data_IF_997312114814
#
_entry.id   IF_997312114814
#
_cell.length_a   1.000
_cell.length_b   1.000
_cell.length_c   1.000
_cell.angle_alpha   90.00
_cell.angle_beta   90.00
_cell.angle_gamma   90.00
#
_symmetry.space_group_name_H-M   'P 1'
#
loop_
_entity.id
_entity.type
_entity.pdbx_description
1 polymer ?
#
# COMPACT_ATOMS: atom_id res chain seq x y z
N UNK A 1 -7.23 3.29 16.28
CA UNK A 1 -7.69 4.82 17.37
C UNK A 1 -6.63 5.94 16.98
N UNK A 2 -4.94 5.52 17.92
CA UNK A 2 -4.82 6.94 18.18
C UNK A 2 -4.05 7.16 16.91
N UNK A 3 -3.63 6.89 15.49
CA UNK A 3 -3.23 7.13 14.27
C UNK A 3 -4.19 7.70 13.48
N UNK A 4 -5.54 7.40 13.88
CA UNK A 4 -6.66 8.01 12.93
C UNK A 4 -7.03 9.47 13.16
N UNK A 5 -6.89 9.75 14.91
CA UNK A 5 -7.85 10.83 15.57
C UNK A 5 -5.97 11.95 16.14
N UNK A 6 -5.21 11.33 15.79
CA UNK A 6 -3.95 12.03 16.81
C UNK A 6 -2.73 12.44 15.24
N UNK A 7 -3.07 11.94 14.71
CA UNK A 7 -2.02 11.77 13.18
C UNK A 7 -2.08 12.27 11.93
N UNK A 8 -1.44 12.77 11.56
CA UNK A 8 -1.11 13.45 9.62
C UNK A 8 -1.34 12.17 8.72
N UNK A 9 -1.76 11.01 9.43
CA UNK A 9 -1.56 9.93 8.87
C UNK A 9 -2.77 9.63 7.74
N UNK A 10 -2.62 9.52 6.54
CA UNK A 10 -3.51 9.32 5.42
C UNK A 10 -4.70 8.26 5.49
N UNK A 11 -5.68 7.94 5.19
CA UNK A 11 -6.42 7.24 5.69
C UNK A 11 -6.73 5.85 4.62
N UNK A 12 -5.90 6.05 3.91
CA UNK A 12 -5.41 4.55 2.87
C UNK A 12 -4.40 3.95 3.86
N UNK A 13 -3.25 4.53 4.65
CA UNK A 13 -2.44 3.87 5.45
C UNK A 13 -3.23 3.14 6.71
N UNK A 14 -4.20 3.81 7.07
CA UNK A 14 -4.80 3.39 8.21
C UNK A 14 -5.35 2.30 8.59
N UNK A 15 -6.08 2.10 7.07
CA UNK A 15 -6.94 1.44 6.20
C UNK A 15 -5.81 0.09 5.89
N UNK A 16 -4.80 -0.06 5.51
CA UNK A 16 -3.53 -0.98 5.36
C UNK A 16 -3.52 -1.95 6.42
N UNK A 17 -2.72 -0.88 7.30
CA UNK A 17 -2.35 -1.27 9.36
C UNK A 17 -3.75 -1.99 10.06
N UNK A 18 -5.36 -0.96 9.65
CA UNK A 18 -5.85 -2.33 10.18
C UNK A 18 -5.86 -3.44 9.30
N UNK A 19 -6.34 -3.58 7.92
CA UNK A 19 -6.08 -5.03 6.89
C UNK A 19 -5.16 -5.72 7.14
N UNK A 20 -3.72 -5.58 7.69
CA UNK A 20 -2.84 -6.23 8.06
C UNK A 20 -2.76 -6.62 9.28
N UNK A 21 -3.55 -5.74 10.47
CA UNK A 21 -3.77 -6.20 11.52
C UNK A 21 -4.49 -7.25 11.84
N UNK A 22 -5.90 -7.33 10.70
CA UNK A 22 -6.98 -8.59 11.24
C UNK A 22 -6.22 -9.54 10.18
N UNK A 23 -5.18 -9.59 9.21
CA UNK A 23 -4.82 -10.81 8.31
C UNK A 23 -3.51 -11.41 9.46
N UNK A 24 -2.77 -10.60 10.15
CA UNK A 24 -1.82 -11.04 10.94
C UNK A 24 -1.58 -11.46 12.31
N UNK A 25 -2.79 -10.88 13.09
CA UNK A 25 -2.95 -10.33 14.43
C UNK A 25 -4.34 -11.43 15.16
N UNK A 26 -5.33 -10.54 14.30
CA UNK A 26 -6.68 -10.74 14.64
C UNK A 26 -6.86 -12.15 15.53
N UNK A 27 -6.39 -13.21 15.20
CA UNK A 27 -6.69 -14.36 15.94
C UNK A 27 -5.71 -15.46 16.66
N UNK A 28 -4.32 -14.29 17.29
CA UNK A 28 -3.24 -15.03 17.06
C UNK A 28 -3.26 -15.01 18.79
N UNK A 29 -2.64 -15.65 19.50
CA UNK A 29 -2.55 -15.72 21.29
C UNK A 29 -1.87 -14.38 21.25
N UNK A 30 -0.59 -14.01 20.69
CA UNK A 30 -0.04 -12.84 20.77
C UNK A 30 -1.05 -11.63 21.33
N UNK A 31 -2.53 -11.19 20.78
CA UNK A 31 -3.20 -10.65 20.82
C UNK A 31 -3.88 -10.45 22.13
N UNK A 32 -3.90 -11.79 23.10
CA UNK A 32 -4.29 -11.92 24.31
C UNK A 32 -3.70 -11.53 25.06
N UNK A 33 -2.26 -10.92 25.08
CA UNK A 33 -1.16 -10.91 25.82
C UNK A 33 -1.66 -9.81 26.52
N UNK A 34 -1.50 -9.15 27.63
CA UNK A 34 -0.98 -8.04 27.83
C UNK A 34 -0.07 -7.38 27.44
N UNK A 35 0.14 -6.29 26.80
CA UNK A 35 1.05 -5.61 26.14
C UNK A 35 2.85 -5.21 26.46
N UNK A 36 2.63 -5.47 27.93
CA UNK A 36 3.76 -5.20 28.93
C UNK A 36 4.63 -6.70 29.48
N UNK A 37 3.65 -7.78 28.75
CA UNK A 37 4.42 -9.50 28.50
C UNK A 37 5.03 -9.80 27.53
N UNK A 38 4.58 -8.80 26.58
CA UNK A 38 5.32 -8.97 24.98
C UNK A 38 6.98 -9.15 25.00
N UNK A 39 6.92 -9.76 25.16
CA UNK A 39 9.09 -9.96 25.98
C UNK A 39 9.61 -9.90 23.82
N UNK A 40 10.61 -9.92 23.60
CA UNK A 40 11.45 -10.11 22.91
C UNK A 40 11.33 -11.70 21.74
N UNK A 41 11.40 -12.46 22.75
CA UNK A 41 11.45 -13.94 22.86
C UNK A 41 9.65 -14.40 22.26
N UNK A 42 8.65 -13.75 22.98
CA UNK A 42 7.53 -14.14 22.05
C UNK A 42 6.98 -13.45 20.79
N UNK A 43 7.73 -12.29 20.35
CA UNK A 43 7.95 -11.79 19.11
C UNK A 43 8.59 -12.86 18.09
N UNK A 44 9.90 -13.43 18.57
CA UNK A 44 10.64 -14.27 17.73
C UNK A 44 9.81 -15.76 17.98
N UNK A 45 9.49 -16.20 18.49
CA UNK A 45 8.32 -17.46 18.43
C UNK A 45 7.16 -17.23 17.33
N UNK A 46 6.43 -16.17 17.84
CA UNK A 46 5.38 -15.66 16.43
C UNK A 46 5.83 -15.24 14.99
N UNK A 47 6.59 -14.71 14.98
CA UNK A 47 7.15 -14.19 13.68
C UNK A 47 8.19 -15.44 13.31
N UNK A 48 8.69 -16.69 13.46
CA UNK A 48 9.13 -18.07 13.27
C UNK A 48 8.14 -18.58 12.75
N UNK A 49 6.72 -18.98 13.72
CA UNK A 49 5.41 -19.93 12.73
C UNK A 49 5.43 -19.15 12.04
N UNK A 50 5.19 -17.52 11.86
CA UNK A 50 4.59 -16.80 11.05
C UNK A 50 5.12 -17.17 9.40
N UNK A 51 6.45 -17.34 9.59
CA UNK A 51 7.22 -17.75 8.41
C UNK A 51 7.53 -18.88 8.02
N UNK A 52 7.53 -19.81 8.66
CA UNK A 52 8.29 -21.14 8.70
C UNK A 52 6.73 -21.60 8.41
N UNK A 53 5.46 -21.46 9.23
CA UNK A 53 4.03 -22.68 9.15
C UNK A 53 2.86 -22.21 7.91
N UNK A 54 3.05 -20.76 7.95
CA UNK A 54 2.10 -19.65 6.91
C UNK A 54 2.98 -19.54 5.89
N UNK A 55 4.35 -19.67 5.99
CA UNK A 55 5.08 -19.20 4.72
C UNK A 55 4.98 -17.65 4.16
N UNK A 56 4.76 -16.67 5.05
CA UNK A 56 4.65 -15.37 4.85
C UNK A 56 6.05 -14.92 4.05
N UNK A 57 6.22 -14.32 3.09
CA UNK A 57 6.89 -13.37 2.48
C UNK A 57 7.88 -12.43 3.26
N UNK A 58 8.64 -11.56 3.43
CA UNK A 58 9.54 -11.11 3.41
C UNK A 58 9.21 -9.45 3.47
N UNK A 59 8.29 -8.92 2.20
CA UNK A 59 6.95 -8.10 2.57
C UNK A 59 6.27 -8.05 3.96
N UNK A 60 5.30 -9.18 3.49
CA UNK A 60 4.89 -9.40 4.41
C UNK A 60 4.75 -9.25 6.04
N UNK A 61 6.08 -9.72 6.16
CA UNK A 61 6.32 -9.52 7.97
C UNK A 61 7.06 -8.42 8.17
N UNK A 62 7.48 -7.82 7.13
CA UNK A 62 8.29 -6.42 6.58
C UNK A 62 6.87 -5.02 7.67
N UNK A 63 5.66 -5.18 6.67
CA UNK A 63 4.31 -4.86 7.16
C UNK A 63 4.06 -4.91 8.14
N UNK A 64 3.77 -6.53 8.69
CA UNK A 64 3.43 -6.79 10.17
C UNK A 64 4.15 -6.18 11.32
N UNK A 65 5.90 -5.67 10.98
CA UNK A 65 6.66 -5.35 12.20
C UNK A 65 6.45 -3.66 12.05
N UNK A 66 6.31 -3.07 11.02
CA UNK A 66 5.60 -2.02 10.86
C UNK A 66 4.04 -1.19 11.99
N UNK A 67 2.96 -2.04 11.81
CA UNK A 67 2.30 -2.27 12.64
C UNK A 67 2.36 -2.41 13.89
N UNK A 68 3.08 -3.85 14.41
CA UNK A 68 3.55 -3.89 15.94
C UNK A 68 4.31 -3.03 16.39
N UNK A 69 5.32 -2.50 15.66
CA UNK A 69 6.26 -0.84 16.40
C UNK A 69 5.40 -0.04 16.32
N UNK A 70 4.26 -0.07 15.45
CA UNK A 70 3.66 1.53 15.57
C UNK A 70 2.60 1.38 17.20
N UNK A 71 2.44 0.18 17.49
CA UNK A 71 1.56 -0.05 18.16
C UNK A 71 2.13 -0.34 19.86
N UNK A 72 3.35 -0.71 19.55
CA UNK A 72 4.42 -0.51 20.89
C UNK A 72 5.18 0.78 21.07
N UNK A 73 5.38 1.53 20.08
CA UNK A 73 5.62 3.07 20.04
C UNK A 73 4.36 3.77 21.15
N UNK A 74 3.34 3.69 20.71
CA UNK A 74 2.38 4.65 21.17
C UNK A 74 2.23 3.74 22.70
N UNK A 75 2.04 2.61 22.97
CA UNK A 75 2.36 2.20 24.32
C UNK A 75 3.54 3.03 25.14
N UNK A 76 4.90 2.87 24.78
CA UNK A 76 6.04 4.29 25.09
C UNK A 76 5.62 5.56 25.72
N UNK A 77 4.68 6.35 24.58
CA UNK A 77 4.36 7.15 24.63
C UNK A 77 2.94 7.35 25.65
N UNK A 78 2.02 6.23 26.35
CA UNK A 78 1.41 6.20 27.20
C UNK A 78 1.79 5.47 28.46
N UNK A 79 3.05 5.83 28.67
CA UNK A 79 3.83 5.21 29.63
C UNK A 79 3.70 3.81 30.00
N UNK A 80 2.46 2.69 29.43
CA UNK A 80 2.45 1.56 29.78
C UNK A 80 3.70 0.29 29.74
N UNK A 81 5.21 0.73 28.68
CA UNK A 81 6.03 0.12 28.81
C UNK A 81 6.92 0.74 28.20
N UNK A 82 8.44 0.48 29.09
CA UNK A 82 9.46 1.33 28.84
C UNK A 82 10.67 1.41 27.81
N UNK A 83 10.32 0.25 27.14
CA UNK A 83 10.87 -0.04 25.77
C UNK A 83 10.25 -0.95 24.76
N UNK A 84 10.50 -1.12 23.79
CA UNK A 84 9.54 -1.22 22.77
C UNK A 84 10.84 -3.42 22.34
N UNK A 85 10.11 -3.79 23.05
CA UNK A 85 10.71 -5.11 22.29
C UNK A 85 10.76 -5.70 21.20
N UNK A 86 10.26 -4.76 20.21
CA UNK A 86 10.42 -5.25 18.51
C UNK A 86 11.38 -4.75 18.19
N UNK A 87 11.91 -3.80 18.52
CA UNK A 87 13.59 -3.11 17.73
C UNK A 87 14.45 -4.12 18.71
N UNK A 88 14.50 -5.17 19.43
CA UNK A 88 15.27 -6.15 19.85
C UNK A 88 15.83 -7.46 19.06
N UNK A 89 14.22 -7.18 18.12
CA UNK A 89 13.92 -8.90 17.26
C UNK A 89 14.91 -8.37 16.05
N UNK A 90 15.63 -9.20 15.72
CA UNK A 90 16.68 -9.68 14.58
C UNK A 90 15.55 -10.03 13.44
N UNK A 91 14.99 -9.38 12.17
CA UNK A 91 14.32 -9.62 11.17
C UNK A 91 15.54 -10.91 10.57
N UNK A 92 16.31 -10.43 10.55
CA UNK A 92 17.53 -11.19 8.74
C UNK A 92 17.11 -12.52 9.39
N UNK A 93 17.17 -13.31 10.92
CA UNK A 93 17.21 -14.49 11.36
C UNK A 93 15.93 -15.70 10.64
N UNK A 94 15.00 -15.10 10.55
CA UNK A 94 14.21 -15.53 9.88
C UNK A 94 13.97 -16.28 8.18
N UNK A 95 13.64 -17.31 7.92
CA UNK A 95 13.56 -17.69 6.47
C UNK A 95 12.29 -17.63 6.41
N UNK A 96 12.05 -16.85 4.38
CA UNK A 96 11.08 -16.23 4.64
C UNK A 96 10.47 -16.88 2.92
N UNK A 97 9.17 -16.99 2.31
CA UNK A 97 8.89 -17.54 1.35
C UNK A 97 9.48 -16.62 0.30
N UNK A 98 10.24 -17.68 -0.38
CA UNK A 98 10.72 -17.11 -2.03
C UNK A 98 9.70 -16.06 -3.06
N UNK A 99 9.69 -15.06 -3.19
CA UNK A 99 8.64 -14.31 -3.70
C UNK A 99 9.14 -14.79 -5.73
N UNK A 100 8.56 -15.56 -6.22
CA UNK A 100 8.74 -15.85 -7.72
C UNK A 100 8.53 -14.35 -8.73
N UNK A 101 9.53 -13.97 -8.75
CA UNK A 101 9.56 -13.03 -10.02
C UNK A 101 9.40 -13.42 -11.36
N UNK A 102 8.08 -13.86 -11.63
CA UNK A 102 7.92 -14.25 -12.76
C UNK A 102 8.26 -13.36 -14.23
N UNK A 103 9.00 -13.60 -14.27
CA UNK A 103 9.49 -12.93 -15.77
C UNK A 103 8.38 -12.57 -16.61
N UNK A 104 7.40 -13.03 -16.69
CA UNK A 104 6.60 -12.65 -17.45
C UNK A 104 5.32 -11.92 -16.82
N UNK A 105 5.53 -11.03 -16.15
CA UNK A 105 4.28 -9.87 -15.46
C UNK A 105 5.32 -8.58 -16.60
N UNK A 106 5.98 -8.65 -17.58
CA UNK A 106 6.74 -7.53 -18.37
C UNK A 106 6.22 -8.01 -20.22
N UNK A 107 5.40 -7.15 -20.35
CA UNK A 107 5.09 -7.24 -21.60
C UNK A 107 6.00 -7.10 -22.73
N UNK A 108 6.34 -7.83 -23.58
CA UNK A 108 7.65 -7.76 -24.52
C UNK A 108 7.29 -7.05 -25.41
N UNK A 109 8.25 -6.11 -26.65
CA UNK A 109 8.16 -5.40 -27.27
C UNK A 109 6.94 -5.51 -28.04
N UNK A 110 6.73 -7.09 -28.57
CA UNK A 110 5.87 -7.72 -29.60
C UNK A 110 4.38 -7.23 -28.73
N UNK A 111 4.60 -7.79 -27.84
CA UNK A 111 3.35 -7.67 -27.38
C UNK A 111 2.47 -6.23 -26.91
N UNK A 112 3.36 -5.36 -26.63
CA UNK A 112 3.05 -4.29 -26.31
C UNK A 112 2.57 -3.79 -27.67
N UNK A 113 3.30 -3.86 -28.40
CA UNK A 113 2.83 -3.22 -30.22
C UNK A 113 1.63 -4.00 -30.68
N UNK A 114 1.63 -5.20 -30.22
CA UNK A 114 0.05 -6.19 -30.44
C UNK A 114 -1.33 -5.47 -29.17
N UNK A 115 -0.88 -5.56 -28.36
CA UNK A 115 -1.61 -4.55 -27.22
C UNK A 115 -2.36 -2.85 -27.90
N UNK A 116 -0.91 -2.03 -28.25
CA UNK A 116 -1.33 -0.84 -28.26
C UNK A 116 -2.24 -1.07 -30.40
N UNK A 117 -1.92 -1.74 -31.13
CA UNK A 117 -2.74 -1.78 -32.15
C UNK A 117 -3.97 -2.29 -31.86
N UNK A 118 -4.40 -3.16 -30.97
CA UNK A 118 -5.98 -4.06 -30.99
C UNK A 118 -6.36 -2.35 -29.89
N UNK A 119 -6.21 -2.03 -29.14
CA UNK A 119 -6.71 -0.51 -28.38
C UNK A 119 -7.09 0.41 -29.05
N UNK A 120 -6.34 0.39 -30.32
CA UNK A 120 -6.72 1.65 -31.80
C UNK A 120 -7.98 1.47 -32.37
N UNK A 121 -7.96 -0.17 -32.39
CA UNK A 121 -9.35 -0.21 -33.11
C UNK A 121 -10.40 -0.22 -32.36
N UNK A 122 -10.56 -0.54 -30.36
CA UNK A 122 -12.00 -0.49 -29.75
C UNK A 122 -11.84 0.69 -29.82
N UNK A 123 -13.52 0.69 -29.39
CA UNK A 123 -13.92 2.19 -29.26
C UNK A 123 -14.61 1.81 -27.41
N UNK A 124 -13.62 1.93 -26.80
CA UNK A 124 -14.43 1.51 -25.21
C UNK A 124 -12.96 2.85 -24.24
N UNK A 125 -13.90 3.13 -23.19
CA UNK A 125 -13.27 4.49 -23.09
C UNK A 125 -12.22 3.92 -21.98
N UNK A 126 -11.51 2.62 -21.74
CA UNK A 126 -10.44 2.44 -21.11
C UNK A 126 -9.44 2.37 -22.23
N UNK A 127 -9.95 2.34 -23.37
CA UNK A 127 -8.57 1.91 -24.19
C UNK A 127 -7.70 3.43 -24.61
N UNK A 128 -8.20 4.46 -24.70
CA UNK A 128 -7.20 5.36 -24.54
C UNK A 128 -6.38 5.74 -23.16
N UNK A 129 -7.65 5.42 -22.23
CA UNK A 129 -6.41 5.23 -20.75
C UNK A 129 -5.51 4.30 -20.77
N UNK A 130 -5.53 3.13 -21.10
CA UNK A 130 -4.61 2.06 -20.88
C UNK A 130 -3.07 2.79 -22.18
N UNK A 131 -3.67 3.29 -23.10
CA UNK A 131 -2.88 3.67 -24.32
C UNK A 131 -1.95 5.26 -23.39
N UNK A 132 -2.60 5.77 -23.07
CA UNK A 132 -2.45 7.16 -22.23
C UNK A 132 -0.85 6.78 -20.89
N UNK A 133 -1.47 5.32 -20.49
CA UNK A 133 -0.69 5.01 -19.05
C UNK A 133 0.91 4.58 -19.77
N UNK A 134 0.34 3.68 -21.01
CA UNK A 134 1.91 3.07 -21.83
C UNK A 134 2.63 4.24 -22.72
N UNK A 135 2.09 5.55 -22.72
CA UNK A 135 2.80 6.19 -23.83
C UNK A 135 3.28 7.61 -22.79
N UNK A 136 3.06 7.91 -22.08
CA UNK A 136 3.14 8.81 -20.99
C UNK A 136 3.90 8.28 -19.75
N UNK A 137 3.83 7.05 -19.71
CA UNK A 137 4.22 5.81 -17.93
C UNK A 137 3.61 6.54 -17.06
N UNK A 138 2.24 6.84 -17.15
CA UNK A 138 2.28 7.48 -15.95
C UNK A 138 0.92 6.18 -15.03
N UNK A 139 1.03 6.21 -13.59
CA UNK A 139 0.52 5.88 -13.00
C UNK A 139 -1.23 6.18 -13.40
N UNK A 140 -1.73 4.66 -12.58
CA UNK A 140 -3.43 4.23 -13.46
C UNK A 140 -4.34 5.50 -12.14
N UNK A 141 -3.61 5.77 -11.23
CA UNK A 141 -4.35 7.21 -10.51
C UNK A 141 -4.38 8.78 -11.16
N UNK A 142 -3.37 8.68 -11.83
CA UNK A 142 -2.91 9.78 -12.24
C UNK A 142 -3.47 9.66 -13.63
N UNK A 143 -3.87 8.56 -14.48
CA UNK A 143 -4.69 8.32 -15.82
C UNK A 143 -6.18 8.66 -15.74
N UNK A 144 -6.38 7.85 -14.62
CA UNK A 144 -7.76 8.21 -14.48
C UNK A 144 -8.64 10.27 -13.67
N UNK A 145 -7.26 10.97 -13.67
CA UNK A 145 -7.51 12.18 -13.39
C UNK A 145 -7.54 13.15 -13.93
N UNK A 146 -7.05 12.60 -15.22
CA UNK A 146 -6.75 13.60 -16.86
C UNK A 146 -7.71 13.73 -17.17
N UNK A 147 -8.05 15.32 -17.56
CA UNK A 147 -9.71 16.04 -18.43
C UNK A 147 -8.71 16.73 -19.63
N UNK A 148 -9.62 16.81 -20.11
CA UNK A 148 -9.30 17.30 -21.77
C UNK A 148 -8.84 18.74 -21.79
N UNK A 149 -8.95 19.71 -20.32
CA UNK A 149 -8.35 20.74 -20.41
C UNK A 149 -7.12 20.65 -19.55
N UNK A 150 -6.46 19.39 -19.57
CA UNK A 150 -4.86 19.79 -19.31
C UNK A 150 -4.02 19.52 -19.98
N UNK A 151 -4.49 18.83 -21.55
CA UNK A 151 -3.80 18.69 -22.38
C UNK A 151 -2.86 20.27 -23.34
N UNK A 152 -2.15 20.48 -23.62
CA UNK A 152 -2.08 21.59 -24.55
C UNK A 152 -1.71 20.90 -25.66
N UNK A 153 -2.67 20.90 -26.78
CA UNK A 153 -2.47 20.37 -27.99
C UNK A 153 -1.26 21.45 -28.70
N UNK A 154 -1.10 22.59 -28.57
CA UNK A 154 -0.33 23.55 -29.43
C UNK A 154 1.31 23.16 -29.01
N UNK A 155 1.71 22.60 -27.73
CA UNK A 155 2.67 22.49 -27.56
C UNK A 155 2.60 20.76 -27.04
N UNK A 156 1.98 20.16 -27.38
CA UNK A 156 1.83 18.76 -27.03
C UNK A 156 2.58 18.20 -25.65
N UNK A 157 1.86 19.05 -24.73
CA UNK A 157 2.17 18.30 -23.36
C UNK A 157 0.82 18.08 -22.66
N UNK A 158 0.79 17.47 -21.62
CA UNK A 158 0.13 17.30 -20.73
C UNK A 158 0.42 17.53 -19.30
N UNK A 159 -0.38 18.09 -18.77
CA UNK A 159 -0.26 18.73 -17.36
C UNK A 159 -0.74 17.57 -16.42
N UNK A 160 0.28 17.15 -15.36
CA UNK A 160 -0.31 16.08 -14.68
C UNK A 160 -0.36 16.90 -13.34
N UNK A 161 -1.47 16.62 -12.71
CA UNK A 161 -1.39 17.71 -11.62
C UNK A 161 -2.76 16.94 -10.68
N UNK A 162 -3.31 16.17 -10.85
CA UNK A 162 -4.15 15.39 -9.61
C UNK A 162 -3.94 13.69 -9.80
N UNK A 163 -4.68 12.97 -9.25
CA UNK A 163 -4.55 11.60 -9.04
C UNK A 163 -6.33 11.26 -8.13
N UNK A 164 -6.79 10.20 -9.02
CA UNK A 164 -7.92 9.35 -8.45
C UNK A 164 -7.44 8.79 -7.24
N UNK A 165 -8.13 8.46 -6.25
CA UNK A 165 -7.53 7.63 -4.92
C UNK A 165 -8.83 7.07 -4.55
N UNK A 166 -8.83 5.85 -4.22
CA UNK A 166 -9.50 5.04 -3.62
C UNK A 166 -10.10 5.02 -2.37
N UNK A 167 -10.74 5.94 -1.91
CA UNK A 167 -10.77 6.31 -0.21
C UNK A 167 -11.97 5.50 0.88
N UNK A 168 -11.91 4.31 1.36
CA UNK A 168 -12.88 4.01 2.48
C UNK A 168 -12.39 5.08 3.71
N UNK A 169 -13.59 5.59 4.39
CA UNK A 169 -14.20 5.48 5.91
C UNK A 169 -14.18 4.21 6.65
N UNK A 170 -13.10 4.21 7.72
CA UNK A 170 -13.29 3.63 9.05
C UNK A 170 -14.07 3.72 9.89
N UNK A 171 -14.84 2.76 9.58
CA UNK A 171 -16.21 2.74 11.12
C UNK A 171 -15.37 2.68 12.61
N UNK A 172 -16.21 3.03 13.93
CA UNK A 172 -15.79 2.36 14.85
C UNK A 172 -15.49 1.37 15.36
N UNK A 173 -16.32 -0.01 14.72
CA UNK A 173 -16.22 -1.11 14.41
C UNK A 173 -14.97 -1.54 13.98
N UNK A 174 -14.23 -1.08 13.63
CA UNK A 174 -12.74 -0.83 12.89
C UNK A 174 -13.73 -1.62 11.12
N UNK A 175 -14.79 -1.64 10.81
CA UNK A 175 -15.11 -1.78 9.61
C UNK A 175 -14.39 -1.09 8.39
N UNK A 176 -14.87 -1.10 7.01
CA UNK A 176 -14.67 0.14 6.27
C UNK A 176 -16.30 0.39 5.31
N UNK A 177 -16.20 1.19 5.21
CA UNK A 177 -17.49 1.86 4.09
C UNK A 177 -17.42 1.06 2.81
N UNK A 178 -18.11 1.18 2.12
CA UNK A 178 -17.76 0.80 0.63
C UNK A 178 -17.13 1.86 -0.02
N UNK A 179 -16.14 1.39 -1.53
CA UNK A 179 -14.95 2.16 -1.87
C UNK A 179 -15.63 3.36 -2.30
N UNK A 180 -15.19 4.60 -2.06
CA UNK A 180 -15.42 6.09 -3.06
C UNK A 180 -14.50 6.38 -3.78
N UNK A 181 -14.20 6.48 -4.77
CA UNK A 181 -13.42 7.54 -5.87
C UNK A 181 -13.44 8.87 -5.97
N UNK A 182 -12.27 9.58 -5.09
CA UNK A 182 -12.12 10.98 -4.91
C UNK A 182 -10.88 11.09 -5.63
N UNK A 183 -10.89 11.87 -6.91
CA UNK A 183 -10.25 13.15 -7.28
C UNK A 183 -9.56 13.88 -6.44
N UNK A 184 -7.95 14.20 -6.26
CA UNK A 184 -7.23 14.54 -5.29
C UNK A 184 -6.17 15.21 -5.85
N UNK A 185 -6.22 16.74 -5.81
CA UNK A 185 -5.23 17.43 -6.56
C UNK A 185 -3.55 18.22 -5.96
N UNK A 186 -3.45 16.53 -5.76
CA UNK A 186 -2.14 15.88 -4.89
C UNK A 186 -1.24 14.56 -5.86
N UNK A 187 -0.49 14.93 -6.10
CA UNK A 187 0.69 14.17 -6.75
C UNK A 187 1.51 12.88 -5.34
N UNK A 188 1.56 11.96 -5.67
CA UNK A 188 2.48 11.13 -5.00
C UNK A 188 4.11 11.81 -5.17
N UNK A 189 4.38 11.72 -4.26
CA UNK A 189 5.58 13.13 -3.99
C UNK A 189 5.49 14.48 -3.81
N UNK A 190 4.39 14.73 -4.38
CA UNK A 190 4.20 16.31 -4.35
C UNK A 190 4.46 17.09 -6.05
N UNK A 191 4.95 16.16 -6.35
CA UNK A 191 5.45 16.59 -8.01
C UNK A 191 4.63 17.00 -8.86
N UNK A 192 4.38 18.00 -9.49
CA UNK A 192 3.08 18.58 -11.13
C UNK A 192 4.66 18.56 -11.75
N UNK A 193 3.96 17.88 -13.00
CA UNK A 193 4.87 17.82 -14.61
C UNK A 193 3.86 18.75 -15.89
N UNK A 194 4.66 18.92 -16.68
CA UNK A 194 4.07 18.86 -18.17
C UNK A 194 4.54 17.87 -18.66
N UNK A 195 4.20 16.74 -19.32
CA UNK A 195 4.76 15.45 -20.21
C UNK A 195 4.50 15.90 -21.63
N UNK A 196 5.55 15.70 -22.47
CA UNK A 196 5.35 15.23 -23.90
C UNK A 196 4.18 14.39 -24.33
#
# INVERSE_FOLDING_TARGET
MYKRDYTSVKAKTIQEYVSEWNRFFKDTELVKMKIGEIRPITLIRFFREATKDRQFTHKRVSNARSVLNGIMSYAIEEEIISHNPVSDVNFKQFTYKPVEVQSDNVFSRDDTHKLLNYLRCIIEPYSLAIQLSFYLFIRVGETKAIRWEDIDYNNRLVYLHRQATCERTLNDDLTFSSRKVKVVNQMKGNTYSWIP
#
